data_IF_122048819988
#
_entry.id   IF_122048819988
#
_cell.length_a   1.000
_cell.length_b   1.000
_cell.length_c   1.000
_cell.angle_alpha   90.00
_cell.angle_beta   90.00
_cell.angle_gamma   90.00
#
_symmetry.space_group_name_H-M   'P 1'
#
loop_
_entity.id
_entity.type
_entity.pdbx_description
1 polymer ?
#
# COMPACT_ATOMS: atom_id res chain seq x y z
N UNK A 1 -35.75 -1.62 -2.95
CA UNK A 1 -34.71 -0.84 -3.28
C UNK A 1 -33.54 -1.70 -3.74
N UNK A 2 -32.95 -0.40 -4.03
CA UNK A 2 -32.02 -0.92 -4.84
C UNK A 2 -30.76 -0.32 -3.71
N UNK A 3 -29.49 -1.40 -3.56
CA UNK A 3 -28.79 -0.49 -2.30
C UNK A 3 -27.72 0.19 -2.71
N UNK A 4 -27.42 1.41 -2.35
CA UNK A 4 -25.92 2.31 -2.46
C UNK A 4 -24.76 1.40 -2.08
N UNK A 5 -23.80 1.14 -2.89
CA UNK A 5 -22.75 0.81 -2.21
C UNK A 5 -21.71 1.39 -2.64
N UNK A 6 -20.63 2.22 -1.55
CA UNK A 6 -19.85 3.26 -1.80
C UNK A 6 -18.09 2.72 -2.12
N UNK A 7 -17.39 2.72 -3.42
CA UNK A 7 -16.48 2.27 -3.45
C UNK A 7 -15.34 3.12 -3.42
N UNK A 8 -14.11 2.73 -2.38
CA UNK A 8 -12.84 3.27 -2.71
C UNK A 8 -11.53 2.79 -3.15
N UNK A 9 -11.04 2.98 -4.28
CA UNK A 9 -9.85 3.23 -5.01
C UNK A 9 -9.15 3.56 -5.19
N UNK A 10 -7.81 3.03 -4.51
CA UNK A 10 -6.81 3.68 -4.61
C UNK A 10 -5.82 2.65 -5.33
N UNK A 11 -5.28 3.69 -6.46
CA UNK A 11 -4.29 3.30 -8.28
C UNK A 11 -3.17 3.79 -7.18
N UNK A 12 -1.94 3.03 -6.38
CA UNK A 12 -0.93 3.06 -6.69
C UNK A 12 0.27 2.91 -7.18
N UNK A 13 1.58 3.04 -7.31
CA UNK A 13 2.56 2.69 -8.13
C UNK A 13 2.87 1.08 -8.41
N UNK A 14 2.39 0.72 -7.42
CA UNK A 14 2.88 -0.90 -8.02
C UNK A 14 1.37 -1.98 -7.21
N UNK A 15 0.14 -1.97 -6.46
CA UNK A 15 -0.78 -2.03 -6.02
C UNK A 15 -2.19 -1.14 -6.73
N UNK A 16 -3.25 -2.01 -6.74
CA UNK A 16 -4.40 -1.44 -6.91
C UNK A 16 -5.72 -2.23 -5.58
N UNK A 17 -6.29 -1.31 -4.84
CA UNK A 17 -6.76 -1.57 -3.67
C UNK A 17 -7.82 -0.75 -3.98
N UNK A 18 -9.11 -1.92 -3.35
CA UNK A 18 -10.84 -1.55 -3.23
C UNK A 18 -10.99 -1.77 -2.13
N UNK A 19 -11.95 -1.01 -1.63
CA UNK A 19 -12.97 -1.04 -0.59
C UNK A 19 -13.97 -0.97 -0.88
N UNK A 20 -15.32 -1.95 -0.27
CA UNK A 20 -16.39 -1.69 -0.62
C UNK A 20 -17.31 -1.50 0.52
N UNK A 21 -17.83 -0.15 0.97
CA UNK A 21 -18.89 0.16 2.25
C UNK A 21 -20.29 0.46 2.07
N UNK A 22 -20.96 -1.13 2.91
CA UNK A 22 -22.61 -0.46 2.93
C UNK A 22 -22.47 -0.25 4.21
N UNK A 23 -23.43 1.09 4.34
CA UNK A 23 -24.08 1.72 5.57
C UNK A 23 -22.58 1.82 6.49
N UNK A 24 -21.45 2.34 6.12
CA UNK A 24 -20.70 2.89 6.62
C UNK A 24 -19.72 1.62 7.23
N UNK A 25 -20.00 0.52 6.94
CA UNK A 25 -18.94 -1.09 7.47
C UNK A 25 -18.76 -1.71 5.46
N UNK A 26 -17.35 -1.74 5.96
CA UNK A 26 -16.70 -2.72 5.00
C UNK A 26 -17.01 -4.10 4.88
N UNK A 27 -17.62 -4.30 3.81
CA UNK A 27 -18.69 -5.62 3.57
C UNK A 27 -17.41 -6.52 1.96
N UNK A 28 -16.08 -5.28 1.48
CA UNK A 28 -15.62 -6.07 0.75
C UNK A 28 -13.99 -5.47 0.55
N UNK A 29 -13.04 -6.06 0.40
CA UNK A 29 -11.82 -5.17 0.34
C UNK A 29 -10.83 -6.11 -0.28
N UNK A 30 -10.10 -5.71 -1.26
CA UNK A 30 -9.41 -6.32 -2.23
C UNK A 30 -7.61 -5.68 -2.49
N UNK A 31 -6.51 -6.24 -2.01
CA UNK A 31 -5.08 -5.63 -2.48
C UNK A 31 -4.56 -6.35 -3.56
N UNK A 32 -4.54 -6.07 -4.48
CA UNK A 32 -3.80 -6.57 -6.18
C UNK A 32 -2.80 -5.67 -6.81
N UNK A 33 -1.17 -6.83 -6.78
CA UNK A 33 -0.10 -6.27 -7.38
C UNK A 33 -0.64 -5.68 -8.75
N UNK A 34 -0.62 -4.74 -9.53
CA UNK A 34 -0.33 -4.81 -11.07
C UNK A 34 0.70 -4.91 -12.07
N UNK A 35 1.99 -5.48 -11.44
CA UNK A 35 3.26 -5.44 -12.26
C UNK A 35 3.15 -4.80 -13.61
N UNK A 36 3.21 -3.63 -13.24
CA UNK A 36 3.53 -2.22 -14.61
C UNK A 36 2.30 -2.63 -15.59
N UNK A 37 0.92 -3.31 -15.31
CA UNK A 37 -0.44 -3.37 -16.00
C UNK A 37 -1.34 -2.55 -14.91
N UNK A 38 -1.67 -1.75 -14.84
CA UNK A 38 -2.68 -1.05 -14.19
C UNK A 38 -4.00 -1.29 -15.26
N UNK A 39 -3.88 -0.90 -15.88
CA UNK A 39 -5.01 -0.81 -16.77
C UNK A 39 -6.04 -2.20 -16.51
N UNK A 40 -4.94 -3.28 -16.86
CA UNK A 40 -5.64 -4.78 -17.01
C UNK A 40 -6.36 -4.96 -15.82
N UNK A 41 -5.35 -4.93 -14.90
CA UNK A 41 -5.68 -5.35 -13.43
C UNK A 41 -6.91 -4.06 -12.66
N UNK A 42 -6.88 -3.29 -13.30
CA UNK A 42 -8.05 -2.38 -12.87
C UNK A 42 -9.11 -3.03 -13.12
N UNK A 43 -9.19 -3.29 -14.72
CA UNK A 43 -10.72 -3.44 -15.51
C UNK A 43 -10.76 -5.11 -14.82
N UNK A 44 -10.17 -5.98 -14.12
CA UNK A 44 -10.24 -7.10 -13.85
C UNK A 44 -10.70 -7.49 -12.26
N UNK A 45 -10.47 -6.10 -11.40
CA UNK A 45 -10.74 -6.03 -9.90
C UNK A 45 -12.03 -5.91 -10.55
N UNK A 46 -12.64 -4.34 -11.37
CA UNK A 46 -13.64 -4.02 -11.41
C UNK A 46 -14.96 -5.01 -12.24
N UNK A 47 -14.63 -6.00 -12.88
CA UNK A 47 -15.32 -6.92 -13.55
C UNK A 47 -15.85 -7.84 -12.04
N UNK A 48 -14.75 -8.39 -11.86
CA UNK A 48 -14.65 -8.92 -9.73
C UNK A 48 -15.59 -8.56 -9.54
N UNK A 49 -15.93 -7.44 -9.57
CA UNK A 49 -16.92 -6.25 -8.47
C UNK A 49 -17.99 -6.58 -8.65
N UNK A 50 -18.47 -6.30 -10.16
CA UNK A 50 -19.69 -6.01 -10.79
C UNK A 50 -20.28 -7.92 -10.74
N UNK A 51 -19.48 -8.42 -11.07
CA UNK A 51 -20.07 -10.24 -10.80
C UNK A 51 -20.46 -10.47 -9.48
N UNK A 52 -20.05 -10.10 -8.29
CA UNK A 52 -20.48 -10.20 -7.16
C UNK A 52 -21.69 -9.24 -6.48
N UNK A 53 -21.59 -8.06 -7.09
CA UNK A 53 -22.80 -7.02 -6.60
C UNK A 53 -23.47 -6.97 -7.82
N UNK A 54 -24.43 -7.62 -8.98
CA UNK A 54 -24.48 -7.40 -10.12
C UNK A 54 -25.80 -6.47 -10.21
N UNK A 55 -26.58 -6.67 -8.89
CA UNK A 55 -28.26 -5.78 -8.84
C UNK A 55 -27.84 -4.06 -7.85
N UNK A 56 -26.55 -4.22 -7.64
CA UNK A 56 -26.42 -2.83 -6.87
C UNK A 56 -26.26 -1.90 -7.45
N UNK A 57 -25.91 -0.59 -6.99
CA UNK A 57 -25.72 1.14 -7.36
C UNK A 57 -24.48 1.44 -6.81
N UNK A 58 -23.12 1.77 -7.54
CA UNK A 58 -22.31 2.32 -6.76
C UNK A 58 -22.16 3.59 -7.08
N UNK A 59 -21.41 4.41 -5.70
CA UNK A 59 -20.56 5.72 -5.88
C UNK A 59 -19.38 5.78 -5.81
N UNK A 60 -18.24 5.92 -6.46
CA UNK A 60 -17.00 6.05 -6.72
C UNK A 60 -16.41 6.68 -6.15
N UNK A 61 -14.78 7.00 -5.12
CA UNK A 61 -14.22 7.72 -5.27
C UNK A 61 -12.44 7.54 -5.57
N UNK A 62 -11.75 8.11 -5.88
CA UNK A 62 -10.31 7.51 -6.71
C UNK A 62 -9.03 8.67 -5.30
N UNK A 63 -7.95 7.68 -5.42
CA UNK A 63 -7.37 7.80 -4.87
C UNK A 63 -5.72 7.47 -4.88
N UNK A 64 -4.82 7.61 -4.71
CA UNK A 64 -3.10 6.97 -5.24
C UNK A 64 -2.59 7.84 -6.49
N UNK A 65 -0.85 7.76 -6.24
CA UNK A 65 -0.59 8.59 -7.58
C UNK A 65 -1.41 8.10 -8.90
N UNK A 66 -1.28 7.03 -9.22
CA UNK A 66 -1.70 6.62 -10.28
C UNK A 66 -3.43 6.68 -10.54
N UNK A 67 -4.32 7.53 -9.93
CA UNK A 67 -5.93 7.58 -10.46
C UNK A 67 -5.94 8.96 -10.87
N UNK A 68 -5.23 9.81 -10.49
CA UNK A 68 -5.19 11.62 -10.79
C UNK A 68 -6.03 11.42 -12.37
N UNK A 69 -5.00 11.05 -13.77
CA UNK A 69 -5.92 10.83 -15.13
C UNK A 69 -6.86 10.08 -14.87
N UNK A 70 -7.03 8.93 -14.76
CA UNK A 70 -8.05 8.31 -14.53
C UNK A 70 -9.47 9.07 -13.75
N UNK A 71 -9.39 10.06 -13.01
CA UNK A 71 -10.15 10.68 -12.29
C UNK A 71 -11.05 11.39 -13.21
N UNK A 72 -9.38 12.13 -13.93
CA UNK A 72 -10.03 13.27 -15.16
C UNK A 72 -10.79 12.63 -16.10
N UNK A 73 -10.42 11.69 -17.00
CA UNK A 73 -11.13 11.01 -17.66
C UNK A 73 -12.35 10.06 -17.49
N UNK A 74 -12.49 9.75 -16.37
CA UNK A 74 -14.07 9.57 -16.01
C UNK A 74 -14.79 10.13 -15.20
N UNK A 75 -14.63 11.62 -14.88
CA UNK A 75 -14.95 12.59 -14.48
C UNK A 75 -15.44 11.70 -12.85
N UNK A 76 -14.86 11.27 -11.99
CA UNK A 76 -14.44 10.52 -10.82
C UNK A 76 -13.85 11.31 -9.96
N UNK A 77 -14.67 11.62 -9.11
CA UNK A 77 -13.67 12.49 -7.39
C UNK A 77 -12.68 11.84 -7.31
N UNK A 78 -11.82 12.74 -7.30
CA UNK A 78 -10.17 12.17 -6.84
C UNK A 78 -10.26 12.65 -5.34
N UNK A 79 -9.39 12.08 -4.53
CA UNK A 79 -9.18 12.61 -2.64
C UNK A 79 -7.77 12.27 -2.95
N UNK A 80 -7.36 13.38 -2.51
CA UNK A 80 -5.99 13.26 -2.01
C UNK A 80 -5.51 12.14 -0.77
N UNK A 81 -4.70 11.46 -1.09
CA UNK A 81 -3.68 10.20 -0.34
C UNK A 81 -4.24 10.79 1.10
N UNK A 82 -3.42 11.69 1.55
CA UNK A 82 -3.25 12.35 2.94
C UNK A 82 -4.59 12.56 3.58
N UNK A 83 -5.22 12.97 2.85
CA UNK A 83 -7.05 13.25 3.41
C UNK A 83 -7.87 12.08 3.54
N UNK A 84 -7.57 10.93 2.57
CA UNK A 84 -8.48 9.72 2.21
C UNK A 84 -7.52 8.89 3.81
N UNK A 85 -6.24 9.28 4.04
CA UNK A 85 -5.82 8.51 4.81
C UNK A 85 -6.30 9.08 6.13
N UNK A 86 -5.93 10.16 6.50
CA UNK A 86 -6.59 11.46 7.66
C UNK A 86 -8.00 10.49 7.91
N UNK A 87 -8.63 10.80 6.89
CA UNK A 87 -10.34 10.04 7.07
C UNK A 87 -10.47 8.79 7.45
N UNK A 88 -9.90 7.81 7.14
CA UNK A 88 -9.88 6.63 7.48
C UNK A 88 -9.22 6.45 9.08
N UNK A 89 -8.39 7.07 9.15
CA UNK A 89 -7.60 6.97 10.91
C UNK A 89 -8.75 7.52 11.80
N UNK A 90 -9.13 8.78 11.64
CA UNK A 90 -10.02 9.76 12.85
C UNK A 90 -11.17 8.77 13.13
N UNK A 91 -11.59 7.85 11.82
CA UNK A 91 -13.12 7.11 11.89
C UNK A 91 -13.24 6.16 12.25
N UNK A 92 -11.57 5.18 11.81
CA UNK A 92 -11.36 3.87 12.58
C UNK A 92 -10.54 3.39 13.83
N UNK A 93 -9.59 4.53 13.58
CA UNK A 93 -8.55 4.89 15.01
C UNK A 93 -8.07 5.63 15.53
N UNK A 94 -9.45 6.66 16.36
CA UNK A 94 -9.76 8.09 16.79
C UNK A 94 -8.41 8.61 17.60
N UNK A 95 -7.80 7.49 18.21
CA UNK A 95 -6.87 7.42 19.29
C UNK A 95 -4.96 7.78 18.48
N UNK A 96 -5.48 7.85 17.69
CA UNK A 96 -3.88 7.93 16.34
C UNK A 96 -3.59 9.16 16.56
N UNK A 97 -2.00 9.04 17.20
CA UNK A 97 -1.15 10.70 17.06
C UNK A 97 -0.45 10.38 15.53
N UNK A 98 -0.12 9.19 14.94
CA UNK A 98 1.33 9.51 13.98
C UNK A 98 0.36 8.11 13.24
N UNK A 99 0.87 8.65 11.94
CA UNK A 99 0.92 7.14 11.06
C UNK A 99 2.36 7.23 10.25
N UNK A 100 2.49 5.58 9.49
CA UNK A 100 3.80 5.96 8.97
C UNK A 100 2.88 5.23 7.96
N UNK A 101 3.13 5.41 6.84
CA UNK A 101 2.57 4.67 5.70
C UNK A 101 3.78 4.09 4.97
N UNK A 102 4.24 3.55 4.39
CA UNK A 102 5.21 2.20 3.43
C UNK A 102 4.25 2.02 2.36
N UNK A 103 4.23 2.71 1.26
CA UNK A 103 4.34 2.24 0.05
C UNK A 103 5.15 1.97 -0.79
N UNK A 104 4.81 1.71 -2.21
CA UNK A 104 5.96 0.83 -2.94
C UNK A 104 7.10 1.66 -3.17
N UNK A 105 6.71 2.57 -3.60
CA UNK A 105 8.20 4.01 -3.60
C UNK A 105 8.50 4.73 -3.02
N UNK A 106 7.52 5.23 -2.04
CA UNK A 106 7.65 6.41 -0.91
C UNK A 106 7.31 5.59 0.38
N UNK A 107 7.71 6.66 1.53
CA UNK A 107 7.43 6.23 2.47
C UNK A 107 6.96 7.54 3.26
N UNK A 108 5.94 7.73 3.88
CA UNK A 108 5.28 8.88 4.64
C UNK A 108 5.22 8.93 6.03
N UNK A 109 5.16 10.04 6.54
CA UNK A 109 4.50 10.03 8.46
C UNK A 109 3.66 11.01 8.62
N UNK A 110 2.45 10.90 8.76
CA UNK A 110 1.65 12.10 9.15
C UNK A 110 1.35 11.77 10.66
N UNK A 111 1.80 12.95 11.02
CA UNK A 111 0.99 13.34 12.63
C UNK A 111 -0.16 14.21 12.27
N UNK A 112 -1.16 14.00 13.58
CA UNK A 112 -2.44 14.32 13.88
C UNK A 112 -2.23 15.04 15.20
N UNK A 113 -1.85 16.46 14.98
CA UNK A 113 -1.94 17.17 16.38
C UNK A 113 -2.95 18.36 15.44
N UNK A 114 -3.03 19.32 16.34
CA UNK A 114 -3.59 20.45 15.91
C UNK A 114 -3.65 21.11 14.05
N UNK A 115 -2.60 20.55 13.44
CA UNK A 115 -2.50 20.97 12.22
C UNK A 115 -2.03 19.54 11.64
N UNK A 116 -2.57 18.67 10.65
CA UNK A 116 -1.66 17.69 9.98
C UNK A 116 -0.41 18.53 9.13
N UNK A 117 0.76 17.49 9.60
CA UNK A 117 2.09 17.99 9.50
C UNK A 117 2.11 15.89 8.49
N UNK A 118 2.67 16.41 6.96
CA UNK A 118 3.37 15.12 6.16
C UNK A 118 4.80 15.07 5.92
N UNK A 119 5.04 14.52 6.27
CA UNK A 119 7.00 13.96 6.06
C UNK A 119 7.26 13.09 5.24
N UNK A 120 7.64 13.15 4.14
CA UNK A 120 8.13 11.82 2.93
C UNK A 120 9.38 11.75 2.82
N UNK A 121 9.83 10.52 2.84
CA UNK A 121 10.96 10.50 1.85
C UNK A 121 11.64 11.14 0.67
N UNK A 122 12.83 11.27 0.65
CA UNK A 122 13.45 11.75 -0.89
C UNK A 122 12.73 10.99 -2.07
N UNK A 123 13.82 10.99 -3.14
CA UNK A 123 14.16 10.56 -4.29
C UNK A 123 14.49 8.89 -4.00
N UNK A 124 15.01 8.09 -2.60
CA UNK A 124 15.02 7.11 -2.17
C UNK A 124 14.19 6.23 -1.78
N UNK A 125 14.71 5.21 -2.56
CA UNK A 125 13.08 3.81 -2.45
C UNK A 125 13.47 3.40 -0.99
N UNK A 126 14.65 3.21 -0.57
CA UNK A 126 14.74 3.06 0.92
C UNK A 126 14.60 2.84 2.46
N UNK A 127 14.20 1.78 2.74
CA UNK A 127 12.75 1.73 3.47
C UNK A 127 11.21 1.42 3.44
N UNK A 128 10.78 1.58 1.79
CA UNK A 128 9.89 1.21 0.92
C UNK A 128 9.85 -0.59 0.52
N UNK A 129 8.03 0.09 0.14
CA UNK A 129 7.70 -1.78 -0.37
C UNK A 129 8.39 -2.11 -1.37
N UNK A 130 9.03 -1.26 -2.41
CA UNK A 130 10.23 -2.00 -3.08
C UNK A 130 11.20 -2.31 -2.75
N UNK A 131 11.90 -1.53 -1.61
CA UNK A 131 13.08 -2.14 -1.09
C UNK A 131 12.75 -3.41 -0.37
N UNK A 132 11.82 -3.72 0.57
CA UNK A 132 11.40 -4.69 0.84
C UNK A 132 11.19 -6.00 -0.13
N UNK A 133 10.71 -5.95 -1.22
CA UNK A 133 10.64 -6.88 -2.48
C UNK A 133 12.21 -7.21 -2.34
N UNK A 134 13.01 -6.34 -2.99
CA UNK A 134 14.32 -6.65 -3.31
C UNK A 134 15.07 -7.29 -2.26
N UNK A 135 14.47 -6.65 -1.32
CA UNK A 135 14.93 -7.90 0.07
C UNK A 135 14.88 -9.06 0.06
N UNK A 136 13.28 -9.47 0.17
CA UNK A 136 12.63 -10.91 0.26
C UNK A 136 13.19 -11.54 -1.22
N UNK A 137 13.26 -11.11 -2.25
CA UNK A 137 14.13 -11.51 -3.73
C UNK A 137 15.45 -12.31 -3.25
N UNK A 138 16.46 -11.65 -2.95
CA UNK A 138 17.57 -11.77 -2.19
C UNK A 138 17.57 -12.64 -0.95
N UNK A 139 16.54 -13.06 -0.49
CA UNK A 139 16.94 -14.12 0.73
C UNK A 139 15.86 -15.32 -0.25
N UNK A 140 15.68 -15.23 -1.27
CA UNK A 140 14.86 -16.08 -1.65
C UNK A 140 13.66 -17.06 -1.22
N UNK A 141 12.48 -15.68 -1.33
CA UNK A 141 11.15 -15.49 -0.71
C UNK A 141 10.84 -14.23 -1.24
N UNK A 142 9.25 -14.23 -0.68
CA UNK A 142 8.52 -13.07 -1.15
C UNK A 142 8.31 -12.59 0.42
N UNK A 143 7.50 -11.23 0.22
CA UNK A 143 7.53 -11.08 1.89
C UNK A 143 6.54 -11.13 2.62
N UNK A 144 5.61 -12.01 2.44
CA UNK A 144 4.99 -13.02 3.65
C UNK A 144 6.03 -13.60 3.96
N UNK A 145 7.20 -14.51 3.23
CA UNK A 145 8.14 -15.24 4.14
C UNK A 145 9.48 -14.58 4.59
N UNK A 146 9.56 -13.26 4.23
CA UNK A 146 9.91 -12.31 4.83
C UNK A 146 9.41 -12.00 6.38
N UNK A 147 8.50 -11.98 6.63
CA UNK A 147 7.99 -11.90 7.53
C UNK A 147 7.98 -13.10 8.44
N UNK A 148 7.95 -14.50 7.70
CA UNK A 148 7.79 -15.44 8.80
C UNK A 148 9.44 -15.67 9.40
N UNK A 149 10.43 -15.57 8.16
CA UNK A 149 11.80 -15.42 8.47
C UNK A 149 11.74 -14.52 9.60
N UNK A 150 11.44 -13.43 9.88
CA UNK A 150 11.52 -12.30 10.75
C UNK A 150 11.25 -13.74 12.10
N UNK A 151 10.11 -13.91 12.39
CA UNK A 151 9.80 -14.31 13.53
C UNK A 151 10.81 -15.10 14.57
N UNK A 152 10.70 -16.28 13.58
CA UNK A 152 12.33 -17.18 13.81
C UNK A 152 13.47 -17.31 14.18
N UNK A 153 14.19 -15.44 13.83
CA UNK A 153 15.18 -15.36 13.89
C UNK A 153 16.29 -15.31 15.25
N UNK A 154 16.75 -15.82 14.99
CA UNK A 154 18.15 -16.08 16.30
C UNK A 154 19.05 -15.78 16.41
N UNK A 155 19.49 -14.33 15.43
CA UNK A 155 20.80 -13.53 15.21
C UNK A 155 20.10 -12.59 14.38
N UNK A 156 20.76 -11.34 15.01
CA UNK A 156 20.97 -9.77 14.21
C UNK A 156 21.89 -9.39 14.08
N UNK A 157 22.18 -9.54 12.42
CA UNK A 157 22.97 -9.18 11.95
C UNK A 157 23.27 -7.66 11.99
N UNK A 158 24.64 -6.96 12.30
CA UNK A 158 24.77 -5.27 11.82
C UNK A 158 25.02 -5.35 10.50
N UNK A 159 23.74 -4.48 9.97
CA UNK A 159 23.55 -3.91 8.67
C UNK A 159 23.30 -2.71 8.43
N UNK A 160 23.43 -1.62 7.56
CA UNK A 160 23.58 -0.40 7.07
C UNK A 160 22.00 -0.42 7.29
N UNK A 161 21.30 0.43 8.16
CA UNK A 161 20.15 0.89 8.78
C UNK A 161 19.45 2.21 7.65
N UNK A 162 20.26 3.08 7.45
CA UNK A 162 19.93 4.14 6.80
C UNK A 162 20.68 4.31 5.01
N UNK A 163 20.74 3.21 4.87
CA UNK A 163 21.30 3.39 3.08
C UNK A 163 20.64 1.99 2.45
N UNK A 164 19.38 2.16 1.38
CA UNK A 164 18.92 0.44 1.16
C UNK A 164 20.28 -0.05 0.59
N UNK A 165 20.87 0.98 -0.10
CA UNK A 165 22.22 0.26 -1.08
C UNK A 165 22.90 -0.76 -0.14
N UNK A 166 23.54 0.25 1.12
CA UNK A 166 24.68 0.19 1.64
C UNK A 166 24.19 -1.48 2.53
N UNK A 167 22.49 -1.33 3.21
CA UNK A 167 22.25 -2.62 3.30
C UNK A 167 22.26 -3.78 2.62
N UNK A 168 21.98 -3.44 1.39
CA UNK A 168 22.22 -4.62 0.33
C UNK A 168 23.32 -5.18 0.10
N UNK A 169 24.43 -4.40 0.51
CA UNK A 169 26.14 -4.67 -0.10
C UNK A 169 26.44 -5.57 0.92
N UNK A 170 25.86 -5.28 2.67
CA UNK A 170 26.34 -5.63 3.75
C UNK A 170 25.38 -6.75 3.94
N UNK A 171 24.20 -7.35 3.19
CA UNK A 171 23.51 -8.96 3.10
C UNK A 171 24.25 -9.75 2.75
N UNK A 172 24.46 -9.44 1.03
CA UNK A 172 24.96 -10.12 0.37
C UNK A 172 26.38 -11.05 0.19
N UNK A 173 27.24 -10.84 1.18
CA UNK A 173 28.41 -11.27 1.26
C UNK A 173 27.82 -12.29 2.63
N UNK A 174 27.07 -11.85 3.62
CA UNK A 174 26.64 -12.79 4.60
C UNK A 174 26.33 -14.05 4.12
N UNK A 175 25.19 -13.82 3.17
CA UNK A 175 24.76 -14.83 2.82
C UNK A 175 25.46 -15.80 1.93
N UNK A 176 26.63 -15.32 0.96
CA UNK A 176 27.80 -16.28 0.59
C UNK A 176 28.46 -16.57 1.53
N UNK A 177 28.84 -16.78 2.49
CA UNK A 177 29.42 -16.81 3.49
C UNK A 177 28.25 -18.45 4.58
N UNK A 178 26.91 -18.12 4.01
CA UNK A 178 26.26 -18.90 4.20
C UNK A 178 25.86 -18.26 5.68
N UNK A 179 25.36 -17.74 5.98
CA UNK A 179 24.45 -16.68 7.00
C UNK A 179 22.99 -17.22 7.31
N UNK A 180 22.44 -17.60 8.28
CA UNK A 180 21.17 -18.22 8.08
C UNK A 180 20.49 -16.81 8.16
N UNK A 181 19.37 -17.34 7.20
CA UNK A 181 18.10 -16.28 6.51
C UNK A 181 17.42 -15.96 7.92
#
# INVERSE_FOLDING_TARGET
MKTILHIGLDIGSTTIKIVVLKDGEVIFSDYTRHNSDTKNTLCTVLESLLKKYPNDTFTIALTGSGALDISKILEIPFIQEVIACKTAVEKLIPTTDVVIELGGEDAKIIYFDKFIEQRMNGTCAGGTGAFLDQMATLLNTDTNGLNELSKTHTTIYPIASRCGVFAKTDIQPLLNEGARK
#
